data_IF_891987198522
#
_entry.id   IF_891987198522
#
_cell.length_a   1.000
_cell.length_b   1.000
_cell.length_c   1.000
_cell.angle_alpha   90.00
_cell.angle_beta   90.00
_cell.angle_gamma   90.00
#
_symmetry.space_group_name_H-M   'P 1'
#
loop_
_entity.id
_entity.type
_entity.pdbx_description
1 polymer ?
#
# COMPACT_ATOMS: atom_id res chain seq x y z
N UNK A 1 3.25 -16.51 32.16
CA UNK A 1 4.19 -16.87 30.83
C UNK A 1 4.29 -15.70 30.35
N UNK A 2 5.44 -15.40 29.59
CA UNK A 2 5.01 -14.11 29.03
C UNK A 2 4.89 -14.26 27.65
N UNK A 3 3.65 -13.09 27.16
CA UNK A 3 3.23 -13.70 25.86
C UNK A 3 4.04 -13.56 24.98
N UNK A 4 4.06 -13.97 24.06
CA UNK A 4 5.09 -13.96 23.04
C UNK A 4 4.86 -12.74 22.11
N UNK A 5 5.76 -11.53 21.77
CA UNK A 5 5.51 -10.51 21.39
C UNK A 5 5.69 -10.64 20.17
N UNK A 6 5.14 -11.10 19.18
CA UNK A 6 5.17 -11.13 17.90
C UNK A 6 5.04 -9.81 17.08
N UNK A 7 6.19 -9.33 17.78
CA UNK A 7 6.20 -8.69 16.99
C UNK A 7 7.55 -8.89 15.90
N UNK A 8 7.84 -8.10 14.60
CA UNK A 8 8.41 -8.78 13.62
C UNK A 8 10.29 -8.07 13.90
N UNK A 9 11.11 -8.89 13.73
CA UNK A 9 12.38 -8.17 14.11
C UNK A 9 12.79 -7.16 13.13
N UNK A 10 13.62 -6.89 13.64
CA UNK A 10 14.16 -5.61 12.73
C UNK A 10 14.86 -5.26 11.33
N UNK A 11 15.36 -6.76 11.32
CA UNK A 11 15.31 -7.37 9.73
C UNK A 11 14.29 -7.67 8.69
N UNK A 12 13.00 -8.12 9.21
CA UNK A 12 11.49 -8.28 8.67
C UNK A 12 11.19 -6.97 8.34
N UNK A 13 11.23 -5.96 9.60
CA UNK A 13 10.69 -4.72 9.20
C UNK A 13 11.33 -3.65 8.24
N UNK A 14 12.86 -3.96 8.16
CA UNK A 14 13.55 -3.19 7.03
C UNK A 14 13.37 -4.27 5.88
N UNK A 15 13.24 -5.26 5.36
CA UNK A 15 12.90 -6.17 4.52
C UNK A 15 11.32 -5.22 4.15
N UNK A 16 10.24 -5.57 4.44
CA UNK A 16 9.04 -5.24 4.12
C UNK A 16 8.94 -3.64 4.11
N UNK A 17 9.58 -2.88 4.48
CA UNK A 17 10.08 -1.56 4.13
C UNK A 17 10.17 -0.87 2.80
N UNK A 18 11.49 -1.96 2.48
CA UNK A 18 12.11 -1.81 1.08
C UNK A 18 11.29 -2.79 -0.29
N UNK A 19 9.89 -3.57 -0.06
CA UNK A 19 9.17 -3.87 -0.62
C UNK A 19 7.77 -2.74 -0.79
N UNK A 20 7.60 -2.16 0.51
CA UNK A 20 6.78 -1.24 0.39
C UNK A 20 6.96 -0.13 -0.24
N UNK A 21 8.43 0.57 -0.14
CA UNK A 21 8.34 1.43 -1.60
C UNK A 21 8.75 1.17 -2.40
N UNK A 22 9.19 0.12 -3.11
CA UNK A 22 8.96 -1.25 -4.39
C UNK A 22 7.42 -0.93 -5.07
N UNK A 23 6.32 -1.22 -3.90
CA UNK A 23 5.19 -1.27 -4.42
C UNK A 23 4.50 -0.06 -4.50
N UNK A 24 5.32 0.85 -3.71
CA UNK A 24 4.63 2.24 -4.11
C UNK A 24 5.28 3.08 -5.03
N UNK A 25 6.26 2.94 -5.84
CA UNK A 25 6.66 3.49 -6.91
C UNK A 25 5.85 2.40 -8.14
N UNK A 26 5.64 1.63 -8.04
CA UNK A 26 4.27 0.90 -9.05
C UNK A 26 3.07 1.53 -9.30
N UNK A 27 2.65 1.87 -7.96
CA UNK A 27 1.68 2.51 -7.71
C UNK A 27 1.84 4.23 -7.87
N UNK A 28 2.84 4.72 -8.41
CA UNK A 28 2.64 5.85 -8.63
C UNK A 28 2.61 5.62 -9.97
N UNK A 29 3.14 4.91 -10.68
CA UNK A 29 3.44 4.43 -12.12
C UNK A 29 1.77 3.79 -12.74
N UNK A 30 1.05 3.45 -12.36
CA UNK A 30 -0.22 3.01 -12.48
C UNK A 30 -0.99 4.28 -12.37
N UNK A 31 -0.69 5.12 -11.36
CA UNK A 31 -1.72 6.16 -11.52
C UNK A 31 -1.53 7.09 -12.24
N UNK A 32 -0.17 7.52 -12.81
CA UNK A 32 -0.44 8.32 -13.80
C UNK A 32 -0.63 7.34 -15.32
N UNK A 33 -0.83 5.78 -15.68
CA UNK A 33 -0.77 5.03 -16.28
C UNK A 33 -2.59 5.44 -16.68
N UNK A 34 -3.12 5.06 -15.22
CA UNK A 34 -4.65 5.89 -15.27
C UNK A 34 -5.27 6.39 -15.66
N UNK A 35 -4.57 8.17 -14.67
CA UNK A 35 -4.63 9.36 -15.53
C UNK A 35 -4.93 9.62 -17.23
N UNK A 36 -3.44 8.71 -17.76
CA UNK A 36 -3.38 8.56 -19.12
C UNK A 36 -4.11 8.13 -19.93
N UNK A 37 -4.54 7.17 -19.61
CA UNK A 37 -5.94 6.00 -20.22
C UNK A 37 -7.08 6.87 -20.05
N UNK A 38 -7.34 7.63 -18.70
CA UNK A 38 -8.85 8.56 -18.66
C UNK A 38 -9.14 9.62 -19.37
N UNK A 39 -7.53 9.96 -19.99
CA UNK A 39 -7.51 11.56 -20.82
C UNK A 39 -7.73 10.72 -22.47
N UNK A 40 -7.10 9.64 -22.22
CA UNK A 40 -7.78 9.07 -23.54
C UNK A 40 -8.44 8.63 -24.13
N UNK A 41 -9.89 8.82 -23.28
CA UNK A 41 -11.30 8.54 -23.17
C UNK A 41 -11.19 6.55 -23.35
N UNK A 42 -10.29 6.48 -22.34
CA UNK A 42 -10.12 4.69 -21.67
C UNK A 42 -11.05 4.90 -20.54
N UNK A 43 -12.20 3.80 -20.91
CA UNK A 43 -13.26 3.88 -18.85
C UNK A 43 -12.08 3.01 -18.47
N UNK A 44 -10.85 2.17 -19.02
CA UNK A 44 -10.66 0.94 -17.96
C UNK A 44 -9.33 2.01 -17.08
N UNK A 45 -9.15 3.25 -17.39
CA UNK A 45 -8.64 4.10 -16.55
C UNK A 45 -8.89 4.27 -15.05
N UNK A 46 -10.45 4.14 -14.86
CA UNK A 46 -11.34 4.31 -14.02
C UNK A 46 -10.76 3.02 -12.89
N UNK A 47 -11.07 1.76 -13.53
CA UNK A 47 -11.18 0.51 -13.04
C UNK A 47 -9.50 0.30 -12.78
N UNK A 48 -8.55 0.58 -13.17
CA UNK A 48 -7.32 0.75 -12.55
C UNK A 48 -6.81 1.29 -11.51
N UNK A 49 -7.38 3.06 -11.58
CA UNK A 49 -7.15 3.97 -10.51
C UNK A 49 -8.07 3.60 -9.32
N UNK A 50 -9.09 2.69 -9.35
CA UNK A 50 -10.11 2.04 -8.39
C UNK A 50 -9.35 1.39 -7.64
N UNK A 51 -8.50 0.06 -8.04
CA UNK A 51 -8.01 -0.91 -7.91
C UNK A 51 -7.02 -0.59 -7.09
N UNK A 52 -5.82 0.44 -7.62
CA UNK A 52 -5.12 0.92 -6.53
C UNK A 52 -5.82 1.88 -5.48
N UNK A 53 -6.37 2.48 -5.46
CA UNK A 53 -6.75 3.58 -4.28
C UNK A 53 -7.38 2.42 -3.44
N UNK A 54 -7.82 1.68 -3.75
CA UNK A 54 -8.82 0.42 -2.79
C UNK A 54 -7.51 -0.29 -2.39
N UNK A 55 -6.47 -0.65 -2.85
CA UNK A 55 -5.28 -1.24 -2.18
C UNK A 55 -4.39 -0.25 -1.46
N UNK A 56 -3.94 1.15 -1.54
CA UNK A 56 -3.98 2.06 -0.83
C UNK A 56 -4.67 2.06 0.68
N UNK A 57 -5.82 2.48 0.04
CA UNK A 57 -6.79 2.86 1.50
C UNK A 57 -6.54 1.68 2.51
N UNK A 58 -6.42 0.17 2.30
CA UNK A 58 -6.46 -0.77 2.97
C UNK A 58 -5.16 -0.58 3.52
N UNK A 59 -3.84 -0.49 2.86
CA UNK A 59 -2.81 -0.59 3.45
C UNK A 59 -2.44 0.77 4.39
N UNK A 60 -3.15 2.26 4.16
CA UNK A 60 -3.34 3.32 5.00
C UNK A 60 -3.88 2.57 6.25
N UNK A 61 -4.84 1.69 6.10
CA UNK A 61 -5.89 1.57 7.09
C UNK A 61 -5.02 0.60 8.24
N UNK A 62 -4.19 -0.20 7.94
CA UNK A 62 -3.75 -1.72 8.76
C UNK A 62 -2.60 -0.46 9.19
N UNK A 63 -1.67 0.20 8.37
CA UNK A 63 -0.80 1.08 9.22
C UNK A 63 -1.51 1.97 10.14
N UNK A 64 -2.50 2.66 9.97
CA UNK A 64 -2.81 3.46 11.03
C UNK A 64 -3.70 2.74 12.56
N UNK A 65 -4.00 1.44 12.09
CA UNK A 65 -4.53 0.77 13.50
C UNK A 65 -3.29 0.30 14.56
N UNK A 66 -2.20 -0.35 13.40
CA UNK A 66 -0.99 -0.70 13.98
C UNK A 66 -0.46 0.06 14.86
N UNK A 67 -0.77 1.62 14.44
CA UNK A 67 0.01 2.87 15.26
C UNK A 67 -0.80 3.13 16.23
N UNK A 68 -2.07 3.21 16.67
CA UNK A 68 -2.92 3.22 17.63
C UNK A 68 -3.65 2.17 18.40
N UNK A 69 -3.20 0.75 18.00
CA UNK A 69 -3.31 -0.07 19.35
C UNK A 69 -2.29 0.06 20.64
N UNK A 70 -2.86 -0.43 21.48
CA UNK A 70 -2.27 -0.40 22.91
C UNK A 70 -1.23 -0.94 22.44
N UNK A 71 0.01 -0.23 23.08
CA UNK A 71 1.53 -0.27 23.46
C UNK A 71 1.62 -1.43 24.32
#
# INVERSE_FOLDING_TARGET
MPEPHVGWTVEQRAAVKRYLRFAAAFGFVGIVLSVFLIASGNSGGWALLGIIGCVSVTGWFFIRRGKNGPA
#
